data_IF_498411211533
#
_entry.id   IF_498411211533
#
_cell.length_a   1.000
_cell.length_b   1.000
_cell.length_c   1.000
_cell.angle_alpha   90.00
_cell.angle_beta   90.00
_cell.angle_gamma   90.00
#
_symmetry.space_group_name_H-M   'P 1'
#
loop_
_entity.id
_entity.type
_entity.pdbx_description
1 polymer ?
#
# COMPACT_ATOMS: atom_id res chain seq x y z
N UNK A 1 50.16 -33.34 5.54
CA UNK A 1 49.33 -32.48 4.87
C UNK A 1 47.95 -32.49 4.70
N UNK A 2 47.45 -32.35 6.33
CA UNK A 2 46.36 -32.77 6.51
C UNK A 2 45.27 -31.90 7.52
N UNK A 3 45.47 -30.73 7.42
CA UNK A 3 44.98 -29.74 8.25
C UNK A 3 44.42 -28.18 8.05
N UNK A 4 44.17 -28.14 6.33
CA UNK A 4 44.11 -26.99 5.61
C UNK A 4 42.50 -26.67 4.98
N UNK A 5 41.94 -28.10 5.35
CA UNK A 5 40.44 -28.19 4.21
C UNK A 5 39.31 -28.42 5.53
N UNK A 6 39.33 -27.10 6.24
CA UNK A 6 38.00 -27.55 7.45
C UNK A 6 37.51 -26.06 7.39
N UNK A 7 38.41 -24.90 7.06
CA UNK A 7 37.79 -23.59 7.40
C UNK A 7 36.59 -23.17 6.42
N UNK A 8 37.27 -23.40 4.87
CA UNK A 8 36.37 -22.61 4.05
C UNK A 8 34.48 -22.86 3.94
N UNK A 9 34.31 -24.09 4.40
CA UNK A 9 32.53 -24.50 4.16
C UNK A 9 32.13 -23.81 4.80
N UNK A 10 31.97 -23.49 6.32
CA UNK A 10 31.74 -22.75 7.25
C UNK A 10 31.30 -21.23 7.14
N UNK A 11 32.18 -20.24 6.18
CA UNK A 11 31.83 -18.67 6.12
C UNK A 11 31.06 -18.75 4.87
N UNK A 12 30.85 -19.72 4.20
CA UNK A 12 29.86 -19.55 3.09
C UNK A 12 28.08 -20.00 3.76
N UNK A 13 27.87 -20.42 4.55
CA UNK A 13 26.67 -20.58 4.27
C UNK A 13 25.94 -19.70 5.74
N UNK A 14 26.72 -18.68 6.20
CA UNK A 14 26.57 -17.74 7.37
C UNK A 14 25.91 -15.79 6.46
N UNK A 15 26.45 -16.27 5.08
CA UNK A 15 25.99 -14.82 4.11
C UNK A 15 24.47 -15.43 2.90
N UNK A 16 24.16 -16.66 3.57
CA UNK A 16 22.94 -16.84 2.73
C UNK A 16 21.46 -16.63 3.45
N UNK A 17 22.13 -16.67 4.89
CA UNK A 17 20.76 -16.84 5.82
C UNK A 17 20.12 -15.02 6.07
N UNK A 18 20.81 -14.10 5.56
CA UNK A 18 20.48 -12.67 6.01
C UNK A 18 19.89 -11.97 5.21
N UNK A 19 19.34 -12.54 3.88
CA UNK A 19 18.23 -12.34 2.15
C UNK A 19 16.86 -12.19 2.97
N UNK A 20 16.45 -13.19 3.88
CA UNK A 20 14.75 -13.25 3.71
C UNK A 20 14.48 -12.41 4.55
N UNK A 21 14.82 -11.38 5.42
CA UNK A 21 14.00 -11.09 6.43
C UNK A 21 13.54 -9.04 6.53
N UNK A 22 13.69 -8.95 5.37
CA UNK A 22 13.78 -7.66 5.17
C UNK A 22 11.78 -6.67 5.02
N UNK A 23 10.90 -7.46 5.95
CA UNK A 23 10.20 -6.85 6.07
C UNK A 23 9.79 -5.80 7.49
N UNK A 24 9.76 -4.60 7.19
CA UNK A 24 9.74 -3.98 8.18
C UNK A 24 8.54 -3.29 8.17
N UNK A 25 7.35 -3.59 9.50
CA UNK A 25 5.99 -2.83 9.82
C UNK A 25 6.49 -1.80 10.29
N UNK A 26 5.95 -0.89 9.47
CA UNK A 26 5.65 0.82 9.76
C UNK A 26 4.88 0.65 11.12
N UNK A 27 3.72 0.35 11.55
CA UNK A 27 2.67 0.31 12.43
C UNK A 27 1.38 -0.14 11.64
N UNK A 28 -0.18 0.39 12.21
CA UNK A 28 -1.28 -0.15 11.76
C UNK A 28 -1.91 1.42 11.97
N UNK A 29 -2.99 1.50 11.17
CA UNK A 29 -3.54 2.43 10.66
C UNK A 29 -5.38 1.56 10.91
N UNK A 30 -5.82 3.06 10.89
CA UNK A 30 -7.83 2.62 10.62
C UNK A 30 -8.10 3.01 9.10
N UNK A 31 -8.94 2.49 8.79
CA UNK A 31 -10.08 2.62 7.48
C UNK A 31 -10.85 1.88 7.05
N UNK A 32 -11.73 2.70 6.29
CA UNK A 32 -13.37 1.46 5.82
C UNK A 32 -12.90 1.46 4.33
N UNK A 33 -13.67 0.66 3.58
CA UNK A 33 -13.97 0.15 2.72
C UNK A 33 -15.16 0.68 2.05
N UNK A 34 -15.61 1.12 0.47
CA UNK A 34 -16.78 1.14 0.33
C UNK A 34 -17.72 0.47 0.45
N UNK A 35 -17.62 -1.16 0.30
CA UNK A 35 -18.08 -1.95 0.63
C UNK A 35 -18.50 -2.56 2.09
N UNK A 36 -18.39 -1.93 2.97
CA UNK A 36 -18.57 -2.47 4.50
C UNK A 36 -19.47 -1.37 4.54
N UNK A 37 -20.47 -0.77 4.11
CA UNK A 37 -21.70 -0.19 4.76
C UNK A 37 -22.07 0.15 5.97
N UNK A 38 -20.66 1.31 6.41
CA UNK A 38 -21.20 1.91 7.93
C UNK A 38 -20.76 0.67 9.09
N UNK A 39 -20.03 -0.31 8.39
CA UNK A 39 -19.13 -1.59 9.57
C UNK A 39 -18.10 -0.99 10.55
N UNK A 40 -17.31 -1.72 11.49
CA UNK A 40 -16.59 -0.98 11.85
C UNK A 40 -14.99 -1.07 11.30
N UNK A 41 -14.44 0.41 12.06
CA UNK A 41 -12.95 0.29 10.54
C UNK A 41 -12.24 -0.86 10.87
N UNK A 42 -11.27 -0.82 9.08
CA UNK A 42 -10.60 -2.24 9.71
C UNK A 42 -8.76 -1.84 10.38
N UNK A 43 -8.00 -2.41 9.83
CA UNK A 43 -7.14 -2.16 10.09
C UNK A 43 -5.63 -2.48 8.63
N UNK A 44 -5.43 -1.58 8.52
CA UNK A 44 -4.12 -1.98 7.61
C UNK A 44 -2.68 -1.90 8.64
N UNK A 45 -1.80 -2.75 8.23
CA UNK A 45 -0.29 -2.74 8.80
C UNK A 45 0.72 -2.40 7.62
N UNK A 46 0.80 -1.22 7.04
CA UNK A 46 2.01 -0.91 6.03
C UNK A 46 3.40 -1.71 6.69
N UNK A 47 4.25 -1.89 5.62
CA UNK A 47 5.49 -2.42 5.78
C UNK A 47 6.18 -1.86 4.73
N UNK A 48 7.54 -1.76 5.18
CA UNK A 48 8.42 -1.52 4.06
C UNK A 48 9.61 -2.87 3.23
N UNK A 49 9.44 -3.09 2.40
CA UNK A 49 10.51 -4.43 1.75
C UNK A 49 11.12 -3.77 0.14
N UNK A 50 12.02 -4.27 0.00
CA UNK A 50 12.90 -3.35 -1.05
C UNK A 50 13.02 -1.68 -1.43
N UNK A 51 13.29 -1.21 -0.23
CA UNK A 51 12.82 -0.01 -0.43
C UNK A 51 11.60 0.90 -1.03
N UNK A 52 10.49 0.16 -0.91
CA UNK A 52 9.32 -0.01 -1.16
C UNK A 52 8.10 0.18 0.00
N UNK A 53 7.38 0.92 0.56
CA UNK A 53 6.12 0.54 1.07
C UNK A 53 4.83 0.14 0.93
N UNK A 54 4.45 -1.16 0.98
CA UNK A 54 3.26 -1.71 0.76
C UNK A 54 1.95 -1.31 1.63
N UNK A 55 0.81 -0.61 0.60
CA UNK A 55 -0.06 -0.81 2.01
C UNK A 55 -1.58 -1.50 1.12
N UNK A 56 -1.43 -2.67 2.13
CA UNK A 56 -2.51 -3.78 1.43
C UNK A 56 -3.73 -3.31 2.22
N UNK A 57 -5.19 -4.05 1.72
CA UNK A 57 -6.41 -3.60 1.89
C UNK A 57 -7.15 -4.69 1.88
N UNK A 58 -8.59 -4.91 3.00
CA UNK A 58 -9.26 -6.16 2.54
C UNK A 58 -9.56 -6.73 1.34
N UNK A 59 -10.02 -5.46 0.71
CA UNK A 59 -10.81 -5.91 -0.95
C UNK A 59 -9.55 -6.53 -1.43
N UNK A 60 -8.42 -6.99 -1.30
CA UNK A 60 -7.02 -7.40 -2.15
C UNK A 60 -6.46 -6.14 -3.28
N UNK A 61 -6.83 -4.93 -2.95
CA UNK A 61 -6.29 -4.11 -3.43
C UNK A 61 -4.75 -3.60 -2.33
N UNK A 62 -3.77 -3.67 -3.37
CA UNK A 62 -2.54 -2.99 -2.81
C UNK A 62 -2.13 -1.89 -3.93
N UNK A 63 -1.71 -0.95 -2.56
CA UNK A 63 -0.56 0.29 -3.22
C UNK A 63 1.11 0.66 -2.88
N UNK A 64 1.42 0.40 -4.01
CA UNK A 64 2.98 0.13 -3.18
C UNK A 64 4.22 1.31 -3.76
N UNK A 65 4.09 2.36 -2.61
CA UNK A 65 5.07 3.23 -2.91
C UNK A 65 6.82 3.20 -2.45
N UNK A 66 7.32 3.96 -3.45
CA UNK A 66 8.76 4.23 -3.68
C UNK A 66 9.04 5.01 -2.71
N UNK A 67 9.68 4.40 -1.21
CA UNK A 67 10.32 4.91 -0.21
C UNK A 67 10.14 6.90 -0.32
N UNK A 68 11.55 7.02 -1.72
CA UNK A 68 11.95 8.26 -1.75
C UNK A 68 10.65 9.04 -2.01
N UNK A 69 9.54 8.76 -2.38
CA UNK A 69 8.23 9.51 -3.14
C UNK A 69 7.11 9.58 -1.51
N UNK A 70 7.57 8.96 -0.97
CA UNK A 70 6.03 9.09 0.07
C UNK A 70 6.26 10.50 0.76
N UNK A 71 6.62 11.15 0.96
CA UNK A 71 6.91 12.83 1.52
C UNK A 71 5.77 13.39 0.37
N UNK A 72 5.89 13.24 -0.55
CA UNK A 72 4.48 13.33 -1.95
C UNK A 72 3.37 13.28 -1.23
N UNK A 73 3.02 12.02 -0.94
CA UNK A 73 1.94 11.32 -0.14
C UNK A 73 1.39 11.94 1.25
N UNK A 74 2.61 12.00 1.68
CA UNK A 74 2.22 12.35 3.28
C UNK A 74 1.52 13.97 2.80
N UNK A 75 1.85 15.08 1.72
CA UNK A 75 1.78 16.72 1.56
C UNK A 75 0.67 16.42 1.55
N UNK A 76 -0.40 15.31 0.76
CA UNK A 76 -1.69 15.26 -0.13
C UNK A 76 -2.15 15.04 1.37
N UNK A 77 -1.65 14.05 2.24
CA UNK A 77 -2.66 13.79 3.74
C UNK A 77 -2.75 15.05 4.64
N UNK A 78 -1.82 15.56 5.05
CA UNK A 78 -1.62 16.88 5.49
C UNK A 78 -2.52 18.29 4.95
N UNK A 79 -3.17 18.03 3.81
CA UNK A 79 -3.85 19.42 3.44
C UNK A 79 -5.04 18.77 3.53
N UNK A 80 -5.35 17.85 4.29
CA UNK A 80 -7.40 18.12 5.30
C UNK A 80 -7.29 19.12 5.86
N UNK A 81 -7.00 20.54 5.73
CA UNK A 81 -7.33 21.53 6.94
C UNK A 81 -8.42 22.44 7.04
N UNK A 82 -9.69 22.09 5.58
CA UNK A 82 -10.49 22.53 5.10
C UNK A 82 -12.01 22.16 5.74
N UNK A 83 -12.15 22.56 6.46
CA UNK A 83 -13.88 22.31 7.21
C UNK A 83 -15.22 22.63 5.50
N UNK A 84 -16.03 21.71 4.94
CA UNK A 84 -16.57 22.40 4.11
C UNK A 84 -17.10 20.70 2.93
N UNK A 85 -17.95 21.06 2.03
CA UNK A 85 -18.06 19.20 1.26
C UNK A 85 -16.99 18.72 0.37
N UNK A 86 -16.81 17.74 -0.24
CA UNK A 86 -16.02 17.04 -0.95
C UNK A 86 -14.92 17.93 -1.48
N UNK A 87 -13.90 18.32 -1.11
CA UNK A 87 -12.79 18.82 -1.67
C UNK A 87 -11.32 18.17 -2.42
N UNK A 88 -11.18 18.30 -3.29
CA UNK A 88 -9.98 17.41 -4.00
C UNK A 88 -8.75 17.68 -3.22
N UNK A 89 -7.81 16.91 -2.60
CA UNK A 89 -6.47 17.17 -1.70
C UNK A 89 -5.42 16.87 -2.79
N UNK A 90 -5.46 16.28 -3.91
CA UNK A 90 -4.28 15.90 -5.18
C UNK A 90 -4.61 14.55 -5.50
N UNK A 91 -3.51 14.03 -6.07
CA UNK A 91 -3.26 12.94 -6.66
C UNK A 91 -1.92 12.53 -6.23
N UNK A 92 -1.57 11.36 -6.43
CA UNK A 92 -0.86 10.61 -6.06
C UNK A 92 -0.47 9.97 -7.33
N UNK A 93 0.90 9.57 -8.08
CA UNK A 93 1.24 7.77 -8.59
C UNK A 93 2.00 7.22 -8.08
N UNK A 94 1.39 6.08 -7.53
CA UNK A 94 2.31 4.90 -6.76
C UNK A 94 3.35 4.44 -7.67
N UNK A 95 4.08 3.52 -7.52
CA UNK A 95 5.35 2.82 -8.14
C UNK A 95 4.05 1.63 -9.21
N UNK A 96 3.40 1.06 -7.98
CA UNK A 96 2.02 0.41 -8.77
C UNK A 96 1.05 0.31 -7.50
N UNK A 97 -0.14 -0.12 -8.62
CA UNK A 97 -1.31 -0.41 -7.88
C UNK A 97 -1.06 -1.77 -8.71
N UNK A 98 -2.21 -2.73 -7.34
CA UNK A 98 -2.68 -4.02 -7.49
C UNK A 98 -3.58 -3.91 -7.06
N UNK A 99 -4.76 -5.05 -7.81
CA UNK A 99 -6.13 -5.30 -7.45
C UNK A 99 -6.71 -7.18 -7.87
N UNK A 100 -6.82 -7.76 -6.72
CA UNK A 100 -7.14 -9.18 -7.14
C UNK A 100 -8.35 -9.37 -7.85
N UNK A 101 -8.59 -9.92 -9.37
CA UNK A 101 -9.08 -10.40 -10.16
C UNK A 101 -9.55 -11.84 -9.17
N UNK A 102 -10.75 -11.84 -9.04
CA UNK A 102 -11.64 -13.28 -8.70
C UNK A 102 -12.31 -13.48 -9.93
N UNK A 103 -11.30 -14.55 -10.45
CA UNK A 103 -11.85 -15.49 -12.13
C UNK A 103 -12.01 -16.66 -11.76
N UNK A 104 -13.08 -17.41 -11.74
CA UNK A 104 -13.47 -18.47 -11.57
C UNK A 104 -12.68 -19.29 -10.54
N UNK A 105 -12.24 -19.47 -9.75
CA UNK A 105 -11.12 -19.83 -8.17
C UNK A 105 -9.93 -19.84 -8.77
N UNK A 106 -9.42 -18.87 -9.40
CA UNK A 106 -8.00 -18.57 -9.48
C UNK A 106 -7.88 -17.03 -9.41
N UNK A 107 -7.30 -16.93 -8.24
CA UNK A 107 -7.06 -15.36 -7.95
C UNK A 107 -5.91 -15.01 -8.98
N UNK A 108 -6.12 -13.91 -10.16
CA UNK A 108 -4.86 -12.83 -10.73
C UNK A 108 -5.15 -11.99 -10.06
N UNK A 109 -3.88 -11.46 -9.94
CA UNK A 109 -3.56 -9.62 -9.63
C UNK A 109 -3.29 -8.73 -10.98
N UNK A 110 -4.52 -8.20 -10.99
CA UNK A 110 -3.74 -6.73 -12.06
C UNK A 110 -3.17 -5.54 -11.38
N UNK A 111 -1.96 -5.39 -12.13
CA UNK A 111 -1.08 -4.63 -11.80
C UNK A 111 -0.65 -3.84 -12.86
N UNK A 112 -0.85 -2.28 -12.40
CA UNK A 112 -0.87 -1.06 -12.72
C UNK A 112 0.16 -0.13 -12.30
N UNK A 113 0.94 0.40 -13.44
CA UNK A 113 2.25 0.98 -12.95
C UNK A 113 1.66 2.79 -13.44
N UNK A 114 0.92 3.01 -14.58
CA UNK A 114 0.39 4.21 -15.09
C UNK A 114 -0.90 5.20 -14.24
N UNK A 115 -1.89 4.55 -13.57
CA UNK A 115 -2.48 4.82 -13.12
C UNK A 115 -2.12 5.81 -11.64
N UNK A 116 -3.09 7.00 -11.79
CA UNK A 116 -3.04 8.11 -10.42
C UNK A 116 -4.16 7.60 -9.62
N UNK A 117 -3.68 7.66 -8.37
CA UNK A 117 -5.12 7.45 -7.46
C UNK A 117 -5.27 8.92 -6.65
N UNK A 118 -6.50 9.42 -6.39
CA UNK A 118 -6.88 10.89 -6.10
C UNK A 118 -7.65 10.53 -4.96
N UNK A 119 -7.17 11.89 -4.40
CA UNK A 119 -7.76 12.32 -2.52
C UNK A 119 -8.42 13.09 -2.71
N UNK A 120 -9.02 13.18 -1.80
CA UNK A 120 -10.79 13.54 -1.47
C UNK A 120 -10.93 14.13 -0.13
N UNK A 121 -11.55 15.18 0.75
CA UNK A 121 -11.71 14.87 2.25
C UNK A 121 -13.03 15.63 2.08
N UNK A 122 -14.13 14.35 2.71
CA UNK A 122 -15.51 15.16 2.60
C UNK A 122 -16.08 15.72 3.76
N UNK A 123 -15.23 16.47 4.72
CA UNK A 123 -15.34 16.78 5.82
C UNK A 123 -15.26 16.12 7.14
N UNK A 124 -15.27 15.02 6.74
CA UNK A 124 -15.05 13.89 8.59
C UNK A 124 -14.01 12.48 7.86
N UNK A 125 -13.41 12.59 6.34
CA UNK A 125 -12.61 10.74 5.89
C UNK A 125 -11.96 12.11 5.06
N UNK A 126 -10.97 11.24 4.85
CA UNK A 126 -10.30 11.38 3.41
C UNK A 126 -10.41 9.91 2.53
N UNK A 127 -10.90 10.45 1.59
CA UNK A 127 -11.26 9.36 0.50
C UNK A 127 -10.04 9.22 -0.47
N UNK A 128 -9.40 7.34 -0.59
CA UNK A 128 -8.65 7.52 -1.58
C UNK A 128 -9.31 6.68 -2.64
N UNK A 129 -9.38 7.07 -4.06
CA UNK A 129 -10.09 6.44 -5.00
C UNK A 129 -9.63 6.26 -5.72
N UNK A 130 -9.19 4.98 -5.65
CA UNK A 130 -8.24 3.79 -6.61
C UNK A 130 -9.33 3.77 -8.14
N UNK A 131 -8.77 3.90 -9.11
CA UNK A 131 -9.61 3.90 -10.33
C UNK A 131 -9.73 2.40 -11.03
N UNK A 132 -10.56 1.79 -11.91
CA UNK A 132 -10.14 0.53 -12.33
C UNK A 132 -9.13 0.37 -13.08
N UNK A 133 -8.69 -0.57 -12.75
CA UNK A 133 -7.52 -2.14 -13.29
C UNK A 133 -7.48 -2.62 -14.47
N UNK A 134 -7.33 -2.34 -15.23
CA UNK A 134 -7.63 -3.49 -16.54
C UNK A 134 -6.02 -4.00 -16.96
N UNK A 135 -6.57 -5.54 -17.11
CA UNK A 135 -4.86 -6.44 -17.43
C UNK A 135 -4.39 -5.77 -19.03
N UNK A 136 -3.41 -5.81 -19.23
CA UNK A 136 -2.77 -5.59 -20.41
C UNK A 136 -3.39 -6.14 -21.57
N UNK A 137 -4.00 -6.73 -21.28
CA UNK A 137 -4.87 -7.82 -22.80
C UNK A 137 -6.06 -7.02 -22.86
N UNK A 138 -7.03 -6.45 -21.84
CA UNK A 138 -8.24 -5.78 -21.81
C UNK A 138 -9.21 -7.06 -21.05
N UNK A 139 -8.52 -8.28 -21.26
CA UNK A 139 -9.71 -9.10 -20.70
C UNK A 139 -10.03 -9.23 -19.75
N UNK A 140 -9.44 -8.81 -18.50
CA UNK A 140 -9.87 -8.72 -16.73
C UNK A 140 -9.59 -7.23 -16.63
N UNK A 141 -10.77 -6.68 -15.57
CA UNK A 141 -10.90 -5.73 -15.25
C UNK A 141 -11.33 -5.92 -13.69
N UNK A 142 -10.89 -4.92 -13.13
CA UNK A 142 -11.53 -4.79 -11.00
C UNK A 142 -11.62 -3.60 -11.19
N UNK A 143 -13.12 -3.67 -10.80
CA UNK A 143 -13.70 -2.10 -10.85
C UNK A 143 -13.21 -1.30 -9.85
N UNK A 144 -13.47 0.32 -10.14
CA UNK A 144 -13.02 1.15 -9.17
C UNK A 144 -13.21 0.78 -7.48
N UNK A 145 -12.50 1.50 -6.40
CA UNK A 145 -12.92 1.15 -5.13
C UNK A 145 -12.03 2.20 -4.78
N UNK A 146 -13.09 2.71 -3.40
CA UNK A 146 -12.70 4.33 -2.46
C UNK A 146 -12.49 3.29 -0.74
N UNK A 147 -11.55 3.80 -0.54
CA UNK A 147 -10.86 3.86 0.91
C UNK A 147 -10.91 4.71 1.68
N UNK A 148 -11.67 4.75 3.00
CA UNK A 148 -12.27 5.80 3.43
C UNK A 148 -11.13 5.83 4.65
N UNK A 149 -10.11 6.83 4.62
CA UNK A 149 -9.61 7.36 6.17
C UNK A 149 -10.06 8.37 6.84
N UNK A 150 -10.84 7.79 8.30
CA UNK A 150 -11.27 8.48 9.09
C UNK A 150 -9.88 9.63 9.64
N UNK A 151 -10.71 11.03 9.97
CA UNK A 151 -9.39 11.70 10.46
C UNK A 151 -8.59 11.38 11.62
N UNK A 152 -9.28 10.60 12.70
CA UNK A 152 -8.27 10.28 13.70
C UNK A 152 -7.55 8.87 13.18
N UNK A 153 -7.15 8.43 12.27
CA UNK A 153 -6.62 7.53 11.78
C UNK A 153 -5.54 7.63 10.01
N UNK A 154 -6.02 8.91 10.32
CA UNK A 154 -4.86 9.51 8.60
C UNK A 154 -3.60 9.93 9.45
N UNK A 155 -3.30 10.18 11.14
CA UNK A 155 -2.40 10.81 11.75
C UNK A 155 -1.72 9.64 11.86
N UNK A 156 -2.67 8.56 12.03
CA UNK A 156 -1.27 6.68 12.55
C UNK A 156 -1.02 6.41 10.67
N UNK A 157 -0.99 6.87 9.90
CA UNK A 157 -1.08 6.42 8.43
C UNK A 157 0.10 7.54 8.07
N UNK A 158 -0.20 8.80 8.15
CA UNK A 158 1.35 9.90 8.35
C UNK A 158 2.36 9.54 9.34
N UNK A 159 2.47 8.91 10.45
CA UNK A 159 3.03 8.49 11.58
C UNK A 159 3.62 7.34 11.03
N UNK A 160 2.95 5.95 10.95
CA UNK A 160 3.64 5.42 9.58
C UNK A 160 4.40 5.06 8.75
N UNK A 161 4.22 6.19 7.86
CA UNK A 161 5.18 6.67 6.55
C UNK A 161 6.27 7.62 6.97
N UNK A 162 6.10 8.36 8.11
CA UNK A 162 7.78 8.89 8.51
C UNK A 162 8.79 8.18 8.75
N UNK A 163 8.54 6.77 9.48
CA UNK A 163 9.30 5.66 9.61
C UNK A 163 10.11 5.60 8.65
#
# INVERSE_FOLDING_TARGET
>A
MEKFIFTLCFIFFAISSYSQNEKTVLGEFCYYEQLDGKGNPEKATPYTYHDRIELKFNSGYQITIKTEEKNDLIKILESHKKKGTKTRLGNYKPEVISGILDTKGKYSSIIDNKKYIEFFYDGNNILIEIPELTDMFGSGTVSNHTIFLPKKCVKNLIDCLKK
#
